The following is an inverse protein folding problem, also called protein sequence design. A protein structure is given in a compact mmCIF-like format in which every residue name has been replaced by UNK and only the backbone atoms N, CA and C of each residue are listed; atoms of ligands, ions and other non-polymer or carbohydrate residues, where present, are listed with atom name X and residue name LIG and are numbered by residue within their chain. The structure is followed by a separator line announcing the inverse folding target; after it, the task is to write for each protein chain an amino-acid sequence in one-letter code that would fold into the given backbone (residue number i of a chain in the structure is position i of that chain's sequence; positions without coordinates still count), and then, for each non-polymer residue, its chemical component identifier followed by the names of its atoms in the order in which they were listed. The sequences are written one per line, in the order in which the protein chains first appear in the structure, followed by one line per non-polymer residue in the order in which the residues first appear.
data_IF_241749559039
#
_entry.id   IF_241749559039
#
_cell.length_a   1.000
_cell.length_b   1.000
_cell.length_c   1.000
_cell.angle_alpha   90.00
_cell.angle_beta   90.00
_cell.angle_gamma   90.00
#
_symmetry.space_group_name_H-M   'P 1'
#
loop_
_entity.id
_entity.type
_entity.pdbx_description
1 polymer ?
#
# COMPACT_ATOMS: atom_id res chain seq x y z
N UNK A 1 -8.45 -40.19 -7.58
CA UNK A 1 -8.23 -39.37 -7.66
C UNK A 1 -7.62 -38.79 -6.56
N UNK A 2 -6.56 -38.79 -5.78
CA UNK A 2 -5.67 -38.84 -4.62
C UNK A 2 -4.54 -37.68 -5.19
N UNK A 3 -4.09 -36.73 -4.66
CA UNK A 3 -3.28 -35.61 -4.36
C UNK A 3 -3.50 -34.46 -4.56
N UNK A 4 -4.01 -34.41 -3.30
CA UNK A 4 -4.35 -32.55 -3.24
C UNK A 4 -4.43 -31.78 -1.87
N UNK A 5 -4.10 -32.48 -1.10
CA UNK A 5 -3.84 -32.21 0.31
C UNK A 5 -2.54 -31.81 1.14
N UNK A 6 -1.05 -31.75 0.49
CA UNK A 6 0.16 -31.22 1.24
C UNK A 6 0.52 -29.42 0.83
N UNK A 7 -0.55 -29.06 -0.05
CA UNK A 7 0.04 -27.64 -0.11
C UNK A 7 -0.02 -26.53 0.32
N UNK A 8 -0.16 -26.62 2.20
CA UNK A 8 -1.17 -25.59 2.54
C UNK A 8 -0.21 -25.55 3.66
N UNK A 9 0.98 -26.53 4.15
CA UNK A 9 1.57 -25.84 5.62
C UNK A 9 3.19 -25.32 5.42
N UNK A 10 3.79 -24.29 4.53
CA UNK A 10 5.27 -23.64 4.27
C UNK A 10 5.20 -22.17 4.36
N UNK A 11 4.08 -21.60 4.49
CA UNK A 11 4.26 -20.04 5.03
C UNK A 11 4.50 -19.61 5.63
N UNK A 12 4.65 -20.23 7.36
CA UNK A 12 4.58 -19.80 8.35
C UNK A 12 6.19 -19.65 9.13
N UNK A 13 7.40 -20.11 8.18
CA UNK A 13 8.41 -19.94 9.42
C UNK A 13 9.40 -18.76 8.30
N UNK A 14 9.07 -17.63 8.42
CA UNK A 14 10.10 -16.52 7.80
C UNK A 14 9.87 -14.99 8.75
N UNK A 15 9.93 -15.70 10.55
CA UNK A 15 10.15 -14.48 11.50
C UNK A 15 11.15 -14.12 12.35
N UNK A 16 12.04 -14.58 11.96
CA UNK A 16 13.10 -14.57 13.07
C UNK A 16 13.69 -12.88 13.10
N UNK A 17 13.06 -12.45 13.32
CA UNK A 17 13.37 -11.13 13.89
C UNK A 17 14.55 -10.35 14.38
N UNK A 18 15.57 -10.29 13.59
CA UNK A 18 17.26 -9.43 13.55
C UNK A 18 16.83 -8.56 14.76
N UNK A 19 17.07 -8.88 16.08
CA UNK A 19 16.99 -7.51 16.81
C UNK A 19 17.53 -6.40 16.28
N UNK A 20 17.35 -5.01 16.24
CA UNK A 20 17.55 -3.51 15.99
C UNK A 20 19.27 -3.41 16.39
N UNK A 21 19.88 -3.07 15.65
CA UNK A 21 21.50 -2.60 15.72
C UNK A 21 21.44 -1.53 16.03
N UNK A 22 22.24 -1.55 17.82
CA UNK A 22 22.48 -0.41 18.58
C UNK A 22 23.85 0.42 18.16
N UNK A 23 22.86 1.55 17.93
CA UNK A 23 24.05 2.82 17.08
C UNK A 23 24.37 4.00 17.95
N UNK A 24 25.51 4.78 17.51
CA UNK A 24 25.59 5.91 18.94
C UNK A 24 25.79 7.15 17.70
N UNK A 25 25.08 8.22 18.00
CA UNK A 25 25.35 9.47 16.97
C UNK A 25 25.57 10.89 17.94
N UNK A 26 26.92 11.10 17.90
CA UNK A 26 27.63 12.52 18.47
C UNK A 26 26.63 13.98 17.75
N UNK A 27 26.23 14.42 18.51
CA UNK A 27 25.04 15.43 17.84
C UNK A 27 25.83 16.73 18.11
N UNK A 28 26.93 16.76 19.04
CA UNK A 28 27.58 18.19 19.15
C UNK A 28 28.62 17.88 18.01
N UNK A 29 29.06 17.08 17.52
CA UNK A 29 29.99 17.19 16.33
C UNK A 29 29.18 17.44 14.87
N UNK A 30 27.88 17.01 14.44
CA UNK A 30 27.06 17.26 13.92
C UNK A 30 26.10 18.52 13.92
N UNK A 31 26.56 19.27 14.94
CA UNK A 31 26.16 20.67 14.78
C UNK A 31 27.05 21.35 14.44
N UNK A 32 28.62 20.88 14.57
CA UNK A 32 29.96 21.97 13.95
C UNK A 32 29.80 21.91 12.43
N UNK A 33 29.26 20.81 11.91
CA UNK A 33 29.28 21.06 10.42
C UNK A 33 28.24 21.97 9.62
N UNK A 34 27.81 22.41 9.99
CA UNK A 34 26.28 23.50 9.34
C UNK A 34 27.72 24.50 8.75
N UNK A 35 27.30 24.42 7.35
CA UNK A 35 28.09 25.79 6.66
C UNK A 35 27.00 26.81 7.44
N UNK A 36 27.52 27.92 8.01
CA UNK A 36 27.25 28.93 8.51
C UNK A 36 27.14 30.03 6.94
N UNK A 37 25.91 30.64 6.95
CA UNK A 37 25.20 31.09 5.96
C UNK A 37 26.45 32.13 5.58
N UNK A 38 26.52 32.76 4.39
CA UNK A 38 28.12 33.48 4.22
C UNK A 38 27.49 34.78 4.81
N UNK A 39 28.31 35.45 5.57
CA UNK A 39 28.01 37.13 6.01
C UNK A 39 28.09 37.66 4.74
N UNK A 40 28.00 38.41 4.01
CA UNK A 40 28.13 39.34 2.73
C UNK A 40 29.81 39.96 3.39
N UNK A 41 31.02 39.13 2.90
CA UNK A 41 32.25 40.06 3.06
C UNK A 41 31.72 41.69 2.33
N UNK A 42 31.99 42.53 2.69
CA UNK A 42 32.34 43.96 2.05
C UNK A 42 33.64 43.93 1.42
N UNK A 43 33.38 44.21 -0.15
CA UNK A 43 34.58 44.66 -1.33
C UNK A 43 35.03 45.43 -0.54
N UNK A 44 36.57 45.20 -0.10
CA UNK A 44 37.07 46.19 -0.04
C UNK A 44 37.67 47.13 -1.22
N UNK A 45 37.35 48.45 -0.95
CA UNK A 45 37.66 49.71 -2.12
C UNK A 45 38.96 49.40 -2.48
N UNK A 46 39.76 49.15 -3.51
CA UNK A 46 40.88 49.35 -4.04
C UNK A 46 40.82 51.03 -4.07
N UNK A 47 41.80 51.53 -3.57
CA UNK A 47 42.20 52.73 -3.62
C UNK A 47 42.77 53.54 -5.20
N UNK A 48 41.56 53.95 -5.60
CA UNK A 48 41.91 54.68 -6.86
C UNK A 48 41.80 56.43 -7.09
N UNK A 49 42.95 56.69 -7.50
CA UNK A 49 43.40 58.22 -7.42
C UNK A 49 42.84 59.41 -7.31
N UNK A 50 42.36 60.42 -6.67
CA UNK A 50 42.44 61.40 -6.86
C UNK A 50 41.22 61.79 -7.77
N UNK A 51 40.25 62.50 -8.15
CA UNK A 51 39.20 63.65 -9.02
C UNK A 51 38.63 64.40 -8.34
N UNK A 52 38.39 65.85 -8.63
CA UNK A 52 37.94 66.86 -8.23
C UNK A 52 36.08 66.32 -7.62
N UNK A 53 35.97 67.65 -6.46
CA UNK A 53 34.92 68.13 -6.04
C UNK A 53 33.74 68.58 -6.77
N UNK A 54 33.11 68.50 -7.47
CA UNK A 54 32.04 68.81 -7.88
C UNK A 54 30.20 68.39 -6.88
N UNK A 55 29.57 69.11 -6.08
CA UNK A 55 28.56 68.26 -6.12
C UNK A 55 27.40 67.85 -6.78
N UNK A 56 27.41 66.48 -6.60
CA UNK A 56 26.11 65.86 -7.91
C UNK A 56 25.36 65.68 -7.26
N UNK A 57 24.25 66.06 -7.61
CA UNK A 57 22.41 66.15 -7.22
C UNK A 57 22.55 64.66 -7.67
N UNK A 58 21.74 63.89 -7.05
CA UNK A 58 21.16 62.46 -7.63
C UNK A 58 19.52 62.52 -7.95
N UNK A 59 18.99 62.58 -8.91
CA UNK A 59 17.77 62.37 -9.51
C UNK A 59 17.06 61.67 -8.19
N UNK A 60 16.12 62.63 -7.65
CA UNK A 60 15.09 61.13 -6.91
C UNK A 60 14.22 60.31 -7.81
N UNK A 61 14.29 59.45 -7.29
CA UNK A 61 12.80 58.29 -8.10
C UNK A 61 11.79 58.28 -7.37
N UNK A 62 10.70 58.69 -8.39
CA UNK A 62 9.23 58.69 -7.91
C UNK A 62 8.82 57.33 -7.34
N UNK A 63 7.21 57.35 -6.27
CA UNK A 63 7.20 56.35 -6.07
C UNK A 63 6.70 55.00 -6.54
N UNK A 64 7.10 53.80 -7.31
CA UNK A 64 6.54 52.91 -8.56
C UNK A 64 5.75 51.75 -7.38
N UNK A 65 4.44 51.80 -7.75
CA UNK A 65 4.00 51.07 -7.18
C UNK A 65 4.47 49.39 -8.14
N UNK A 66 5.00 48.18 -7.95
CA UNK A 66 5.29 47.17 -8.02
C UNK A 66 4.59 45.72 -7.73
N UNK A 67 3.94 45.66 -8.86
CA UNK A 67 3.19 43.98 -9.17
C UNK A 67 4.07 42.92 -8.81
N UNK A 68 3.60 42.41 -7.68
CA UNK A 68 4.60 41.53 -7.18
C UNK A 68 5.26 40.14 -7.89
N UNK A 69 4.28 40.25 -8.86
CA UNK A 69 4.66 38.96 -10.03
C UNK A 69 4.05 39.01 -10.94
N UNK A 70 5.23 39.17 -12.24
CA UNK A 70 4.66 38.82 -13.54
C UNK A 70 3.92 37.62 -13.70
N UNK A 71 2.93 38.16 -14.88
CA UNK A 71 1.84 36.72 -15.78
C UNK A 71 2.22 35.64 -15.90
N UNK A 72 3.52 35.69 -16.60
CA UNK A 72 4.11 34.28 -16.67
C UNK A 72 4.68 33.39 -15.25
N UNK A 73 5.27 33.80 -14.68
CA UNK A 73 5.58 33.55 -13.17
C UNK A 73 4.19 33.00 -12.11
N UNK A 74 3.11 33.90 -12.40
CA UNK A 74 1.79 33.54 -11.84
C UNK A 74 1.40 32.50 -12.27
N UNK A 75 1.43 32.42 -13.73
CA UNK A 75 1.07 30.84 -14.40
C UNK A 75 1.66 29.47 -14.00
N UNK A 76 3.25 29.65 -13.86
CA UNK A 76 3.91 28.98 -13.53
C UNK A 76 3.98 27.93 -12.16
N UNK A 77 3.48 29.48 -11.30
CA UNK A 77 3.25 28.68 -10.14
C UNK A 77 1.53 28.37 -9.71
N UNK A 78 0.56 28.55 -10.74
CA UNK A 78 -0.59 27.91 -10.49
C UNK A 78 -0.65 26.31 -10.98
N UNK A 79 0.32 26.60 -12.22
CA UNK A 79 0.34 25.39 -12.91
C UNK A 79 1.31 24.03 -11.63
N UNK A 80 2.21 24.66 -11.17
CA UNK A 80 2.69 24.04 -10.19
C UNK A 80 2.23 23.73 -8.51
N UNK A 81 1.25 24.49 -8.16
CA UNK A 81 -0.23 24.30 -7.80
C UNK A 81 -0.91 23.29 -7.66
N UNK A 82 -1.23 23.60 -9.13
CA UNK A 82 -2.15 22.44 -9.39
C UNK A 82 -1.61 20.85 -9.17
N UNK A 83 0.08 20.63 -9.91
CA UNK A 83 0.32 19.40 -10.32
C UNK A 83 0.37 18.92 -8.10
N UNK A 84 1.15 19.93 -7.63
CA UNK A 84 1.16 19.22 -5.93
C UNK A 84 -0.18 19.15 -5.67
N UNK A 85 -1.10 19.81 -6.11
CA UNK A 85 -2.92 19.67 -5.12
C UNK A 85 -3.11 18.26 -5.77
N UNK A 86 -2.73 17.78 -7.04
CA UNK A 86 -3.32 16.37 -7.53
C UNK A 86 -2.67 15.41 -6.68
N UNK A 87 -1.20 15.70 -6.88
CA UNK A 87 -0.28 14.60 -6.55
C UNK A 87 -1.05 14.17 -4.68
N UNK A 88 -0.94 15.33 -4.06
CA UNK A 88 -1.48 15.28 -2.32
C UNK A 88 -2.72 14.60 -2.50
N UNK A 89 -4.22 14.87 -3.65
CA UNK A 89 -4.96 14.62 -3.65
C UNK A 89 -5.11 13.15 -3.66
N UNK A 90 -4.07 12.41 -5.05
CA UNK A 90 -3.93 10.86 -5.22
C UNK A 90 -2.77 10.45 -3.76
N UNK A 91 -2.18 10.68 -3.15
CA UNK A 91 -1.77 10.23 -2.08
C UNK A 91 -2.51 9.95 -0.61
N UNK A 92 -2.66 11.38 -0.42
CA UNK A 92 -4.29 10.92 0.74
C UNK A 92 -5.17 9.94 0.36
N UNK A 93 -5.63 9.88 -1.01
CA UNK A 93 -6.60 9.27 -1.60
C UNK A 93 -6.31 7.00 -1.36
N UNK A 94 -4.75 6.99 -1.37
CA UNK A 94 -4.15 5.80 -1.37
C UNK A 94 -4.02 5.33 0.06
N UNK A 95 -4.22 6.59 1.27
CA UNK A 95 -3.93 6.09 2.54
C UNK A 95 -5.10 5.83 3.01
N UNK A 96 -5.93 6.94 2.64
CA UNK A 96 -7.46 6.92 3.36
C UNK A 96 -8.04 5.66 2.95
N UNK A 97 -7.66 4.91 1.79
CA UNK A 97 -8.07 3.22 1.36
C UNK A 97 -7.14 2.35 1.72
N UNK A 98 -5.82 2.42 2.47
CA UNK A 98 -5.59 1.60 3.36
C UNK A 98 -6.10 1.34 4.52
N UNK A 99 -6.34 2.78 5.38
CA UNK A 99 -7.08 2.77 6.09
C UNK A 99 -8.68 2.40 6.42
N UNK A 100 -9.58 2.39 5.22
CA UNK A 100 -10.87 1.76 4.54
C UNK A 100 -10.54 0.18 4.56
N UNK A 101 -9.81 -0.03 4.25
CA UNK A 101 -9.22 -1.57 4.23
C UNK A 101 -10.10 -2.35 4.97
N UNK A 102 -9.79 -2.15 6.60
CA UNK A 102 -10.08 -3.01 7.41
C UNK A 102 -12.08 -2.84 7.28
N UNK A 103 -12.48 -1.99 7.27
CA UNK A 103 -13.82 -1.76 6.68
C UNK A 103 -14.27 -3.14 5.76
N UNK A 104 -13.18 -2.95 4.64
CA UNK A 104 -13.79 -3.96 3.74
C UNK A 104 -13.65 -5.61 3.99
N UNK A 105 -12.08 -5.61 4.92
CA UNK A 105 -12.15 -6.98 6.02
C UNK A 105 -13.26 -7.60 6.38
N UNK A 106 -13.45 -6.84 6.90
CA UNK A 106 -15.03 -6.84 8.11
C UNK A 106 -16.10 -6.96 7.71
N UNK A 107 -16.64 -6.35 6.34
CA UNK A 107 -17.45 -6.59 5.65
C UNK A 107 -17.35 -8.09 4.70
N UNK A 108 -16.17 -8.32 4.19
CA UNK A 108 -15.63 -10.03 3.96
C UNK A 108 -16.42 -10.81 4.90
N UNK A 109 -15.56 -10.96 6.38
CA UNK A 109 -15.77 -11.70 7.27
C UNK A 109 -17.37 -11.73 7.71
N UNK A 110 -18.09 -10.61 7.76
CA UNK A 110 -19.56 -10.78 7.68
C UNK A 110 -20.49 -11.33 6.78
N UNK A 111 -20.23 -11.03 5.92
CA UNK A 111 -20.57 -12.08 4.54
C UNK A 111 -20.63 -13.83 4.56
N UNK A 112 -19.24 -13.73 4.95
CA UNK A 112 -18.45 -15.16 5.26
C UNK A 112 -19.60 -15.70 6.09
N UNK A 113 -19.78 -15.16 7.63
CA UNK A 113 -20.43 -15.53 8.61
C UNK A 113 -22.25 -16.04 8.07
N UNK A 114 -22.51 -15.27 7.28
CA UNK A 114 -24.10 -15.65 6.70
C UNK A 114 -23.99 -16.23 5.72
N UNK A 115 -22.76 -16.80 4.80
CA UNK A 115 -23.20 -18.17 4.15
C UNK A 115 -23.20 -19.39 5.20
N UNK A 116 -22.99 -18.98 5.93
CA UNK A 116 -22.68 -20.35 7.00
C UNK A 116 -23.96 -21.19 7.16
N UNK A 117 -24.94 -20.81 7.15
CA UNK A 117 -26.23 -20.85 7.28
C UNK A 117 -26.45 -21.18 6.14
N UNK A 118 -26.23 -20.73 4.66
CA UNK A 118 -26.77 -21.27 3.82
C UNK A 118 -26.18 -22.40 2.89
N UNK A 119 -25.19 -22.54 3.10
CA UNK A 119 -24.28 -23.65 3.30
C UNK A 119 -24.29 -24.97 4.22
N UNK A 120 -24.79 -24.98 5.09
CA UNK A 120 -25.61 -25.71 6.02
C UNK A 120 -26.95 -26.05 5.45
N UNK A 121 -27.60 -25.57 5.37
CA UNK A 121 -29.26 -25.26 4.46
C UNK A 121 -28.85 -26.02 3.37
N UNK A 122 -28.05 -26.19 2.14
CA UNK A 122 -27.75 -26.71 0.86
C UNK A 122 -27.66 -28.25 1.57
N UNK A 123 -26.57 -28.42 1.98
CA UNK A 123 -25.75 -29.31 2.33
C UNK A 123 -26.85 -30.31 2.98
N UNK A 124 -28.14 -29.85 4.13
CA UNK A 124 -28.88 -30.45 4.23
C UNK A 124 -29.84 -31.11 3.27
N UNK A 125 -30.30 -30.50 2.59
CA UNK A 125 -31.41 -30.42 1.06
C UNK A 125 -30.36 -31.33 0.37
N UNK A 126 -29.44 -30.92 0.30
CA UNK A 126 -28.50 -32.73 -0.91
C UNK A 126 -29.07 -33.44 0.30
N UNK A 127 -28.51 -33.92 1.11
CA UNK A 127 -28.43 -35.37 1.95
C UNK A 127 -29.89 -35.83 1.46
N UNK A 128 -30.97 -34.77 1.97
CA UNK A 128 -32.38 -35.02 2.23
C UNK A 128 -32.61 -35.79 0.73
N UNK A 129 -32.53 -35.36 -0.50
CA UNK A 129 -32.56 -35.30 -1.74
C UNK A 129 -31.65 -36.87 -1.94
N UNK A 130 -30.51 -36.98 -1.71
CA UNK A 130 -29.48 -38.10 -2.15
C UNK A 130 -30.34 -39.26 -1.30
N UNK A 131 -30.70 -39.07 -0.02
CA UNK A 131 -31.48 -40.07 0.80
C UNK A 131 -32.57 -40.67 -0.48
N UNK A 132 -33.35 -39.92 -0.46
CA UNK A 132 -34.95 -40.11 -1.78
C UNK A 132 -34.44 -40.64 -2.84
N UNK A 133 -33.45 -40.58 -3.60
CA UNK A 133 -32.70 -41.26 -4.43
C UNK A 133 -32.75 -42.38 -4.46
N UNK A 134 -31.50 -42.59 -3.41
CA UNK A 134 -31.53 -43.82 -2.64
C UNK A 134 -32.50 -44.91 -2.50
N UNK A 135 -33.18 -44.65 -1.16
CA UNK A 135 -34.47 -44.83 -1.34
C UNK A 135 -35.23 -45.47 -2.39
N UNK A 136 -35.75 -44.94 -3.53
CA UNK A 136 -36.21 -45.18 -4.64
C UNK A 136 -35.59 -46.51 -5.77
N UNK A 137 -34.22 -45.77 -5.81
CA UNK A 137 -32.97 -46.87 -6.16
C UNK A 137 -33.00 -48.17 -5.21
N UNK A 138 -33.14 -48.43 -4.19
CA UNK A 138 -32.90 -49.45 -3.38
C UNK A 138 -34.33 -50.40 -3.04
N UNK A 139 -35.35 -49.62 -3.87
CA UNK A 139 -36.65 -49.97 -3.56
C UNK A 139 -36.92 -51.11 -4.84
N UNK A 140 -36.29 -50.62 -5.97
CA UNK A 140 -36.09 -51.13 -7.28
C UNK A 140 -35.18 -52.27 -7.25
N UNK A 141 -33.95 -51.93 -6.69
CA UNK A 141 -32.28 -53.09 -6.76
C UNK A 141 -33.30 -53.99 -5.93
N UNK A 142 -33.66 -54.43 -4.73
CA UNK A 142 -33.48 -55.07 -3.95
C UNK A 142 -34.23 -56.30 -4.07
N UNK A 143 -35.26 -56.29 -4.92
CA UNK A 143 -36.17 -57.50 -5.57
C UNK A 143 -35.05 -58.16 -6.53
N UNK A 144 -34.12 -57.49 -7.46
CA UNK A 144 -33.34 -58.13 -8.20
C UNK A 144 -32.42 -58.39 -7.67
N UNK A 145 -31.36 -57.64 -6.87
CA UNK A 145 -30.60 -58.30 -5.97
C UNK A 145 -30.91 -59.67 -5.39
N UNK A 146 -31.99 -59.80 -4.97
CA UNK A 146 -32.27 -60.88 -3.82
C UNK A 146 -32.59 -62.30 -4.83
N UNK A 147 -33.48 -62.12 -5.89
CA UNK A 147 -33.48 -62.66 -7.30
C UNK A 147 -32.17 -63.03 -7.65
N UNK A 148 -31.13 -62.33 -7.59
CA UNK A 148 -29.89 -63.13 -8.55
C UNK A 148 -28.69 -63.46 -7.57
N UNK A 149 -29.25 -63.08 -6.43
CA UNK A 149 -28.28 -63.92 -5.33
C UNK A 149 -28.65 -65.20 -4.99
N UNK A 150 -30.11 -65.62 -5.10
CA UNK A 150 -30.93 -66.90 -5.20
C UNK A 150 -30.57 -67.84 -6.51
N UNK A 151 -29.81 -67.33 -7.38
CA UNK A 151 -29.80 -68.08 -8.71
C UNK A 151 -28.27 -68.25 -8.67
N UNK A 152 -27.34 -67.17 -8.10
CA UNK A 152 -25.80 -66.90 -7.89
C UNK A 152 -25.53 -67.11 -6.94
N UNK A 153 -24.40 -66.91 -6.66
CA UNK A 153 -23.44 -66.73 -5.62
C UNK A 153 -23.72 -65.39 -5.09
N UNK A 154 -23.26 -65.24 -3.21
CA UNK A 154 -23.16 -63.89 -2.94
C UNK A 154 -21.95 -63.29 -2.62
N UNK A 155 -21.65 -62.16 -2.94
CA UNK A 155 -22.52 -61.56 -3.57
C UNK A 155 -22.12 -62.00 -4.77
N UNK A 156 -23.64 -61.06 -6.25
CA UNK A 156 -23.10 -61.46 -7.28
C UNK A 156 -22.18 -61.03 -8.43
N UNK A 157 -22.22 -62.36 -9.23
CA UNK A 157 -20.63 -61.59 -10.44
C UNK A 157 -21.30 -60.55 -11.14
N UNK A 158 -19.85 -59.50 -11.04
CA UNK A 158 -20.52 -58.57 -11.59
C UNK A 158 -20.32 -58.47 -13.27
N UNK A 159 -19.79 -60.03 -14.22
CA UNK A 159 -19.36 -60.14 -15.00
C UNK A 159 -21.20 -60.67 -15.63
N UNK A 160 -21.39 -60.62 -17.01
CA UNK A 160 -22.43 -61.21 -17.50
C UNK A 160 -22.13 -62.83 -17.73
N UNK A 161 -23.02 -63.48 -17.40
CA UNK A 161 -22.93 -65.09 -17.33
C UNK A 161 -23.08 -65.32 -18.88
N UNK A 162 -22.01 -65.95 -19.56
CA UNK A 162 -22.31 -66.42 -20.55
C UNK A 162 -23.36 -67.77 -20.77
N UNK A 163 -24.21 -67.98 -21.93
CA UNK A 163 -24.89 -68.86 -22.03
C UNK A 163 -24.22 -69.91 -23.04
N UNK A 164 -23.28 -70.09 -24.11
CA UNK A 164 -22.49 -70.80 -24.56
C UNK A 164 -21.95 -71.89 -23.82
N UNK A 165 -22.33 -73.25 -24.29
CA UNK A 165 -21.73 -74.27 -23.62
C UNK A 165 -22.55 -75.64 -24.73
N UNK A 166 -21.97 -76.63 -25.44
CA UNK A 166 -22.38 -77.57 -25.91
C UNK A 166 -23.52 -78.04 -25.74
N UNK A 167 -23.12 -78.55 -23.84
CA UNK A 167 -23.49 -79.88 -22.93
C UNK A 167 -24.89 -79.02 -22.60
N UNK A 168 -25.28 -77.65 -22.44
CA UNK A 168 -26.37 -77.33 -21.17
C UNK A 168 -27.82 -77.50 -21.76
N UNK A 169 -27.73 -78.55 -20.40
CA UNK A 169 -29.85 -78.30 -20.77
C UNK A 169 -30.97 -77.21 -21.02
N UNK A 170 -31.77 -77.81 -21.74
CA UNK A 170 -32.97 -76.31 -21.28
C UNK A 170 -33.18 -75.64 -20.15
N UNK A 171 -32.64 -76.46 -19.03
CA UNK A 171 -33.24 -75.58 -17.87
C UNK A 171 -31.82 -75.04 -17.65
N UNK A 172 -30.88 -74.91 -18.08
CA UNK A 172 -29.66 -74.26 -17.89
C UNK A 172 -29.67 -73.02 -18.30
N UNK A 173 -30.01 -73.26 -19.56
CA UNK A 173 -30.05 -72.34 -20.30
C UNK A 173 -31.36 -70.76 -19.81
N UNK A 174 -32.42 -71.71 -19.98
CA UNK A 174 -33.21 -70.78 -19.32
C UNK A 174 -32.78 -69.98 -18.02
N UNK A 175 -32.28 -70.60 -16.79
CA UNK A 175 -31.45 -70.39 -15.58
C UNK A 175 -30.66 -68.79 -16.36
N UNK A 176 -29.87 -69.19 -16.67
CA UNK A 176 -28.47 -68.67 -17.16
C UNK A 176 -29.07 -67.36 -17.83
N UNK A 177 -30.35 -67.21 -18.90
CA UNK A 177 -30.88 -66.18 -19.55
C UNK A 177 -31.61 -65.12 -18.37
N UNK A 178 -32.39 -65.77 -17.27
CA UNK A 178 -32.51 -65.21 -16.13
C UNK A 178 -31.70 -64.23 -15.59
N UNK A 179 -30.28 -65.21 -14.91
CA UNK A 179 -29.39 -64.30 -14.40
C UNK A 179 -28.83 -63.42 -15.43
N UNK A 180 -28.49 -63.19 -16.57
CA UNK A 180 -28.56 -62.18 -17.73
C UNK A 180 -29.27 -60.83 -17.42
N UNK A 181 -30.57 -61.24 -17.49
CA UNK A 181 -31.85 -60.14 -17.79
C UNK A 181 -31.72 -59.32 -15.94
N UNK A 182 -31.46 -60.14 -15.23
CA UNK A 182 -31.70 -59.46 -13.71
C UNK A 182 -30.19 -58.75 -13.72
N UNK A 183 -28.97 -59.23 -13.99
CA UNK A 183 -28.05 -58.33 -14.68
C UNK A 183 -27.75 -57.06 -14.94
N UNK A 184 -28.99 -57.32 -16.15
CA UNK A 184 -29.05 -55.99 -16.91
C UNK A 184 -29.99 -55.10 -16.52
N UNK A 185 -31.30 -55.68 -15.55
CA UNK A 185 -31.75 -55.20 -14.74
C UNK A 185 -30.94 -53.56 -13.75
N UNK A 186 -30.33 -54.96 -12.94
CA UNK A 186 -29.14 -53.88 -12.37
C UNK A 186 -28.99 -53.20 -12.84
N UNK A 187 -27.90 -53.08 -13.51
CA UNK A 187 -27.34 -52.44 -14.28
C UNK A 187 -27.49 -51.24 -15.32
N UNK A 188 -29.25 -51.05 -15.33
CA UNK A 188 -30.28 -50.37 -15.53
C UNK A 188 -30.35 -49.32 -14.47
N UNK A 189 -30.60 -49.86 -13.54
CA UNK A 189 -31.04 -49.31 -12.01
C UNK A 189 -30.01 -48.23 -11.32
N UNK A 190 -28.52 -49.04 -11.43
CA UNK A 190 -27.26 -48.34 -11.24
C UNK A 190 -26.90 -47.13 -11.93
N UNK A 191 -27.24 -47.14 -13.38
CA UNK A 191 -27.19 -45.82 -14.16
C UNK A 191 -28.27 -44.79 -13.75
N UNK A 192 -29.16 -45.55 -13.68
CA UNK A 192 -30.46 -44.33 -13.40
C UNK A 192 -30.22 -43.44 -12.38
N UNK A 193 -30.02 -43.94 -11.02
CA UNK A 193 -29.40 -43.32 -9.97
C UNK A 193 -27.80 -43.11 -10.28
N UNK A 194 -26.93 -43.14 -10.99
CA UNK A 194 -25.73 -42.31 -11.25
C UNK A 194 -26.37 -40.76 -11.69
N UNK A 195 -27.35 -41.53 -13.02
CA UNK A 195 -27.52 -40.00 -13.86
C UNK A 195 -28.67 -39.34 -12.05
N UNK A 196 -28.81 -39.67 -11.99
CA UNK A 196 -29.86 -38.86 -10.82
C UNK A 196 -28.87 -38.14 -9.72
N UNK A 197 -28.04 -38.83 -9.33
CA UNK A 197 -27.04 -38.46 -8.32
C UNK A 197 -26.23 -37.00 -9.26
N UNK A 198 -25.88 -37.49 -10.57
CA UNK A 198 -24.60 -36.39 -11.14
C UNK A 198 -25.72 -35.12 -11.51
N UNK A 199 -27.13 -35.19 -11.59
CA UNK A 199 -28.00 -34.38 -11.74
C UNK A 199 -28.03 -33.11 -10.51
N UNK A 200 -28.46 -34.09 -9.04
CA UNK A 200 -28.01 -33.48 -8.29
C UNK A 200 -27.19 -32.56 -7.53
N UNK A 201 -25.26 -33.32 -8.22
CA UNK A 201 -24.07 -32.58 -7.58
C UNK A 201 -23.97 -31.46 -8.65
N UNK A 202 -24.52 -31.78 -9.99
CA UNK A 202 -24.53 -30.34 -10.74
C UNK A 202 -25.51 -29.15 -10.53
N UNK A 203 -26.63 -29.39 -9.71
CA UNK A 203 -27.52 -28.40 -9.38
C UNK A 203 -26.79 -27.53 -7.96
N UNK A 204 -26.92 -28.39 -7.04
CA UNK A 204 -25.39 -28.22 -5.71
C UNK A 204 -24.15 -27.55 -6.23
N UNK A 205 -23.85 -27.48 -6.80
CA UNK A 205 -22.73 -26.75 -7.60
C UNK A 205 -23.24 -25.82 -8.39
N UNK A 206 -24.31 -25.31 -9.08
CA UNK A 206 -24.63 -24.16 -9.61
C UNK A 206 -24.90 -23.13 -8.05
N UNK A 207 -25.92 -23.96 -7.42
CA UNK A 207 -26.13 -23.32 -6.22
C UNK A 207 -24.92 -22.53 -5.68
N UNK A 208 -23.81 -23.01 -5.50
CA UNK A 208 -22.80 -22.62 -4.47
C UNK A 208 -21.57 -21.79 -5.48
N UNK A 209 -21.72 -21.48 -6.98
CA UNK A 209 -21.15 -21.01 -7.64
C UNK A 209 -21.81 -19.82 -8.36
N UNK A 210 -23.24 -19.63 -7.77
CA UNK A 210 -23.96 -18.51 -8.18
C UNK A 210 -23.99 -17.40 -6.96
N UNK A 211 -23.67 -18.05 -5.72
CA UNK A 211 -23.99 -17.93 -4.34
C UNK A 211 -22.40 -16.97 -4.00
N UNK A 212 -21.01 -17.67 -4.65
CA UNK A 212 -20.06 -17.25 -4.66
C UNK A 212 -19.89 -16.22 -5.52
N UNK A 213 -20.71 -16.06 -6.91
CA UNK A 213 -20.15 -14.78 -7.63
C UNK A 213 -21.09 -13.60 -6.89
N UNK A 214 -22.18 -14.05 -6.40
CA UNK A 214 -22.90 -12.79 -5.47
C UNK A 214 -22.26 -12.13 -4.65
N UNK A 215 -21.41 -13.03 -3.92
CA UNK A 215 -20.71 -12.74 -3.15
C UNK A 215 -19.36 -11.73 -3.08
N UNK A 216 -19.02 -12.10 -4.64
CA UNK A 216 -17.47 -10.98 -5.43
C UNK A 216 -18.35 -9.81 -5.51
N UNK A 217 -19.64 -9.68 -6.42
CA UNK A 217 -20.10 -8.42 -6.71
C UNK A 217 -20.43 -7.59 -5.54
N UNK A 218 -20.53 -8.43 -4.52
CA UNK A 218 -21.20 -7.54 -3.28
C UNK A 218 -19.77 -6.58 -2.85
N UNK A 219 -18.49 -7.75 -2.82
CA UNK A 219 -17.70 -7.27 -2.72
C UNK A 219 -16.56 -5.93 -3.35
N UNK A 220 -16.98 -6.07 -4.78
CA UNK A 220 -16.42 -5.28 -5.84
C UNK A 220 -17.27 -4.13 -5.65
N UNK A 221 -18.90 -4.40 -5.35
CA UNK A 221 -19.10 -3.07 -4.88
C UNK A 221 -18.72 -2.40 -3.56
N UNK A 222 -18.49 -2.86 -2.44
CA UNK A 222 -18.39 -1.93 -1.30
C UNK A 222 -16.99 -2.01 -2.07
N UNK A 223 -15.87 -2.78 -2.37
CA UNK A 223 -14.71 -1.64 -2.25
C UNK A 223 -15.16 -0.46 -3.58
N UNK A 224 -15.63 -0.29 -4.37
CA UNK A 224 -16.20 0.77 -5.39
C UNK A 224 -16.35 1.77 -4.35
N UNK A 225 -17.41 1.10 -3.28
CA UNK A 225 -17.68 2.59 -2.38
C UNK A 225 -16.49 3.23 -1.58
N UNK A 226 -16.06 2.28 -1.00
CA UNK A 226 -15.00 2.76 -0.34
C UNK A 226 -13.61 3.95 -1.33
N UNK A 227 -13.52 3.12 -2.19
CA UNK A 227 -12.89 4.15 -3.32
C UNK A 227 -13.21 5.76 -3.78
N UNK A 228 -14.68 5.17 -3.40
CA UNK A 228 -14.94 6.87 -4.22
C UNK A 228 -15.28 7.66 -2.86
N UNK A 229 -15.53 6.94 -1.55
CA UNK A 229 -15.84 7.71 -0.23
C UNK A 229 -14.16 8.28 -0.10
N UNK A 230 -12.97 7.23 -0.07
CA UNK A 230 -11.83 7.73 -0.27
C UNK A 230 -11.52 9.17 -0.75
N UNK A 231 -11.37 9.26 -2.11
CA UNK A 231 -11.30 10.02 -3.08
C UNK A 231 -11.92 11.53 -2.89
N UNK A 232 -13.19 10.95 -2.64
CA UNK A 232 -14.42 12.08 -2.16
C UNK A 232 -13.22 13.35 -0.89
N UNK A 233 -13.30 12.39 -0.17
CA UNK A 233 -12.58 12.60 1.42
C UNK A 233 -11.30 13.46 1.43
N UNK A 234 -10.19 12.95 0.11
CA UNK A 234 -8.77 13.14 0.32
C UNK A 234 -9.61 14.71 -0.91
N UNK A 235 -10.15 14.65 -1.62
CA UNK A 235 -10.89 15.75 -2.36
C UNK A 235 -10.99 16.91 -1.68
N UNK A 236 -11.66 16.88 -0.66
CA UNK A 236 -12.50 17.95 0.52
C UNK A 236 -10.83 18.07 1.38
N UNK A 237 -10.39 17.45 2.18
CA UNK A 237 -9.02 17.82 2.54
C UNK A 237 -8.42 18.54 2.16
N UNK A 238 -7.44 18.53 0.91
CA UNK A 238 -6.63 18.66 0.23
C UNK A 238 -7.05 20.16 -0.31
N UNK A 239 -8.49 20.35 -0.93
CA UNK A 239 -9.35 21.56 -1.34
C UNK A 239 -9.32 22.52 0.36
N UNK A 240 -9.45 22.21 1.45
CA UNK A 240 -9.61 23.14 2.28
C UNK A 240 -8.31 23.41 2.64
N UNK A 241 -6.77 23.05 2.56
CA UNK A 241 -5.41 23.33 2.77
C UNK A 241 -5.36 24.05 1.46
N UNK A 242 -5.42 23.93 0.25
CA UNK A 242 -5.12 24.49 -0.90
C UNK A 242 -5.85 26.31 -1.30
N UNK A 243 -7.39 26.39 -0.63
CA UNK A 243 -7.80 27.22 -0.86
C UNK A 243 -7.63 28.13 0.02
N UNK A 244 -6.56 27.74 1.23
CA UNK A 244 -6.44 29.02 2.12
C UNK A 244 -4.51 29.44 1.74
N UNK A 245 -3.89 28.73 1.09
CA UNK A 245 -2.63 28.60 0.43
C UNK A 245 -2.45 29.71 -1.00
N UNK A 246 -3.81 29.10 -1.41
CA UNK A 246 -3.91 30.04 -2.85
C UNK A 246 -4.14 31.58 -2.72
N UNK A 247 -5.11 31.62 -1.54
CA UNK A 247 -5.73 33.06 -1.11
C UNK A 247 -4.37 33.41 -0.40
N UNK A 248 -3.53 33.43 0.44
CA UNK A 248 -2.39 33.81 0.91
C UNK A 248 -0.96 34.01 -0.60
N UNK A 249 -1.09 33.50 -1.57
CA UNK A 249 -0.13 33.37 -2.23
C UNK A 249 -0.62 34.23 -3.34
N UNK A 250 -1.54 34.66 -4.28
CA UNK A 250 -2.11 35.52 -4.84
C UNK A 250 -3.15 35.97 -3.90
N UNK A 251 -3.00 36.64 -2.93
CA UNK A 251 -3.60 37.96 -2.02
C UNK A 251 -2.77 38.95 -2.97
N UNK A 252 -3.38 39.96 -3.26
CA UNK A 252 -2.94 41.21 -4.22
C UNK A 252 -1.73 42.09 -3.19
N UNK A 253 -0.35 41.82 -2.47
CA UNK A 253 0.42 42.43 -1.93
C UNK A 253 0.85 43.48 -2.87
N UNK A 254 0.62 44.78 -2.90
CA UNK A 254 0.88 45.94 -3.78
C UNK A 254 2.06 46.81 -2.61
N UNK A 255 3.12 46.69 -3.22
CA UNK A 255 4.64 47.14 -2.05
C UNK A 255 4.28 48.11 -2.77
N UNK A 256 3.86 49.53 -2.15
CA UNK A 256 4.49 50.80 -2.35
C UNK A 256 6.11 51.20 -1.90
N UNK A 257 6.97 51.28 -2.60
CA UNK A 257 8.57 51.61 -2.63
C UNK A 257 8.51 53.11 -2.29
N UNK A 258 8.85 53.79 -0.47
CA UNK A 258 8.87 54.90 -0.43
C UNK A 258 9.92 55.68 -1.65
N UNK A 259 9.56 56.50 -1.66
CA UNK A 259 9.94 57.86 -2.82
C UNK A 259 11.34 57.96 -1.84
N UNK A 260 12.15 58.22 -2.48
CA UNK A 260 13.39 58.52 -2.08
C UNK A 260 14.14 60.13 -2.33
N UNK A 261 13.84 61.00 -1.24
CA UNK A 261 14.04 62.14 -1.75
C UNK A 261 15.48 62.39 -2.51
N UNK A 262 15.43 63.70 -3.21
CA UNK A 262 16.58 63.88 -3.65
C UNK A 262 17.60 64.92 -2.39
N UNK A 263 18.80 63.76 -2.43
CA UNK A 263 19.82 64.51 -1.70
C UNK A 263 21.24 65.24 -1.99
N UNK A 264 21.86 66.07 -1.98
CA UNK A 264 22.65 66.53 -2.62
C UNK A 264 23.91 66.25 -1.29
N UNK A 265 24.82 65.33 -1.77
CA UNK A 265 26.12 65.04 -0.90
C UNK A 265 27.07 65.87 -1.45
N UNK A 266 27.53 66.83 -0.18
CA UNK A 266 28.82 67.42 0.22
C UNK A 266 29.62 66.18 0.57
N UNK A 267 30.44 66.12 0.28
CA UNK A 267 31.74 65.25 1.08
C UNK A 267 32.55 66.30 1.62
N UNK A 268 33.11 66.32 3.14
CA UNK A 268 34.11 66.96 3.62
C UNK A 268 34.95 66.01 3.79
N UNK A 269 36.01 66.77 3.85
CA UNK A 269 37.71 65.82 3.55
C UNK A 269 37.68 65.28 4.84
N UNK A 270 38.10 63.73 4.64
CA UNK A 270 38.21 63.04 5.47
C UNK A 270 39.74 63.08 5.90
N UNK A 271 40.40 63.20 6.90
CA UNK A 271 41.75 62.89 7.75
C UNK A 271 41.53 61.35 8.41
N UNK A 272 42.45 60.93 7.96
CA UNK A 272 42.77 59.50 8.42
C UNK A 272 41.99 59.38 9.68
N UNK A 273 41.68 58.27 10.11
CA UNK A 273 41.22 57.80 11.79
C UNK A 273 41.61 56.63 12.13
N UNK A 274 42.10 56.50 13.71
CA UNK A 274 42.98 55.03 13.10
C UNK A 274 42.04 53.99 13.45
N UNK A 275 43.10 52.80 13.04
CA UNK A 275 42.17 51.29 13.42
C UNK A 275 41.48 51.13 14.18
N UNK A 276 40.32 50.74 13.74
CA UNK A 276 39.41 49.95 14.89
C UNK A 276 40.04 48.38 15.29
N UNK A 277 40.08 48.07 16.81
CA UNK A 277 40.99 46.62 17.18
C UNK A 277 39.57 45.84 16.77
N UNK A 278 40.17 44.41 16.65
CA UNK A 278 39.43 43.30 16.30
C UNK A 278 38.45 42.85 17.13
N UNK A 279 37.27 42.54 16.64
CA UNK A 279 36.55 41.73 17.53
C UNK A 279 36.65 40.33 17.22
N UNK A 280 36.85 39.98 18.94
CA UNK A 280 36.96 38.01 18.74
C UNK A 280 36.08 37.30 18.30
N UNK A 281 35.78 36.85 17.09
CA UNK A 281 34.69 35.62 16.97
C UNK A 281 34.17 34.61 18.02
N UNK A 282 32.82 35.34 18.24
CA UNK A 282 31.82 34.21 19.03
C UNK A 282 31.81 32.92 18.37
N UNK A 283 31.70 32.10 18.97
CA UNK A 283 31.56 30.36 18.46
C UNK A 283 29.91 30.68 19.07
N UNK A 284 29.02 30.55 17.16
CA UNK A 284 27.78 30.18 17.94
C UNK A 284 27.18 29.32 18.44
N UNK A 285 26.34 29.64 19.66
CA UNK A 285 25.57 29.04 20.58
C UNK A 285 24.65 28.45 19.57
N UNK A 286 24.47 27.14 19.24
CA UNK A 286 23.27 26.73 18.53
C UNK A 286 21.92 26.62 19.64
N UNK A 287 20.76 27.43 18.95
CA UNK A 287 19.65 27.96 19.59
C UNK A 287 19.05 26.85 20.00
N UNK A 288 18.46 26.54 20.85
CA UNK A 288 17.42 25.95 21.58
C UNK A 288 16.41 24.89 21.12
N UNK A 289 16.17 25.69 19.55
CA UNK A 289 14.94 25.07 18.90
C UNK A 289 15.58 24.05 17.71
N UNK A 290 17.16 24.77 17.49
CA UNK A 290 17.61 23.80 16.54
C UNK A 290 17.96 22.44 16.95
N UNK A 291 18.24 22.26 18.33
CA UNK A 291 18.67 21.23 19.26
C UNK A 291 17.00 20.29 18.97
N UNK A 292 16.24 20.62 18.81
CA UNK A 292 14.85 19.92 18.96
C UNK A 292 14.75 19.62 17.41
N UNK A 293 15.05 20.12 16.29
CA UNK A 293 15.01 19.77 15.05
C UNK A 293 15.63 19.08 14.99
N UNK A 294 17.03 18.92 15.29
CA UNK A 294 18.37 17.83 14.83
C UNK A 294 17.78 16.92 15.74
N UNK A 295 17.28 16.38 16.97
CA UNK A 295 16.52 15.41 17.31
C UNK A 295 15.64 14.65 16.65
N UNK A 296 14.19 15.58 16.56
CA UNK A 296 13.20 14.90 15.41
C UNK A 296 14.18 14.23 14.37
N UNK A 297 14.88 15.00 13.45
CA UNK A 297 16.01 14.81 12.33
C UNK A 297 16.16 13.03 12.67
N UNK A 298 16.76 12.89 13.51
CA UNK A 298 17.39 12.20 14.87
C UNK A 298 16.59 10.68 14.83
N UNK A 299 15.31 11.11 15.09
CA UNK A 299 14.83 9.83 15.24
C UNK A 299 14.06 9.48 14.08
N UNK A 300 13.85 10.10 12.94
CA UNK A 300 13.45 9.81 11.85
C UNK A 300 14.99 8.84 11.28
N UNK A 301 16.01 9.03 11.43
CA UNK A 301 16.88 8.53 10.74
C UNK A 301 17.34 7.13 11.43
N UNK A 302 17.07 7.18 12.66
CA UNK A 302 17.19 5.70 13.22
C UNK A 302 16.08 4.90 12.98
N UNK A 303 14.32 5.51 12.86
CA UNK A 303 13.69 4.92 12.50
C UNK A 303 13.51 4.22 10.94
N UNK A 304 13.94 4.58 10.32
CA UNK A 304 14.05 4.28 8.39
C UNK A 304 15.20 3.60 8.24
N UNK A 305 16.20 3.13 9.59
CA UNK A 305 17.05 2.11 9.35
C UNK A 305 17.40 1.33 10.27
N UNK A 306 16.42 1.20 11.10
CA UNK A 306 15.54 -0.02 12.23
C UNK A 306 17.08 0.02 12.89
N UNK A 307 17.60 1.16 13.24
CA UNK A 307 18.57 1.58 14.41
C UNK A 307 17.51 1.74 15.84
N UNK A 308 18.48 1.19 17.12
CA UNK A 308 18.51 0.84 17.99
C UNK A 308 19.09 2.58 18.90
N UNK A 309 18.69 3.60 19.43
CA UNK A 309 19.52 4.65 19.92
C UNK A 309 20.64 3.79 21.18
N UNK A 310 21.65 4.07 21.00
CA UNK A 310 22.26 3.73 22.51
C UNK A 310 22.39 5.60 23.19
N UNK A 311 23.11 5.77 24.35
CA UNK A 311 23.01 6.96 24.71
C UNK A 311 24.90 6.75 25.15
N UNK A 312 25.67 5.51 25.22
CA UNK A 312 26.82 5.56 25.57
C UNK A 312 27.73 4.81 24.56
N UNK A 313 29.24 5.66 23.68
CA UNK A 313 29.61 4.97 22.14
C UNK A 313 30.06 4.43 22.72
N UNK A 314 30.71 3.73 23.97
CA UNK A 314 31.30 2.22 24.06
C UNK A 314 30.36 0.94 23.75
N UNK A 315 29.56 1.41 23.71
CA UNK A 315 28.03 -0.37 23.93
C UNK A 315 27.57 -0.41 22.46
N UNK A 316 27.99 0.20 21.07
CA UNK A 316 27.41 0.49 20.13
C UNK A 316 28.32 1.43 19.16
N UNK A 317 27.79 0.79 17.47
CA UNK A 317 28.37 1.31 16.44
C UNK A 317 28.61 2.76 16.17
N UNK A 318 29.53 3.79 16.05
CA UNK A 318 29.12 4.90 15.60
C UNK A 318 28.78 5.41 14.10
N UNK A 319 27.48 6.12 14.47
CA UNK A 319 26.93 6.08 12.73
C UNK A 319 27.33 7.73 12.54
N UNK A 320 27.86 8.07 13.32
CA UNK A 320 27.79 10.31 13.49
C UNK A 320 27.82 10.16 11.88
N UNK A 321 28.46 9.96 10.77
CA UNK A 321 29.36 10.12 9.24
C UNK A 321 27.81 9.94 8.29
N UNK A 322 27.26 8.61 8.79
CA UNK A 322 26.72 8.02 7.98
C UNK A 322 25.11 9.15 8.33
N UNK A 323 24.59 9.30 9.35
CA UNK A 323 23.70 10.50 9.93
C UNK A 323 24.00 12.16 9.32
N UNK A 324 25.36 12.77 9.28
CA UNK A 324 25.51 13.96 8.42
C UNK A 324 24.94 13.62 7.18
N UNK A 325 26.01 12.71 6.38
CA UNK A 325 25.62 12.25 4.89
C UNK A 325 24.07 12.21 4.54
N UNK A 326 23.25 11.30 5.61
CA UNK A 326 21.95 11.55 5.29
C UNK A 326 21.02 12.81 5.37
N UNK A 327 21.20 13.42 6.26
CA UNK A 327 20.88 14.88 6.33
C UNK A 327 21.07 15.82 5.51
N UNK A 328 22.55 15.72 4.69
CA UNK A 328 22.97 16.37 3.96
C UNK A 328 22.02 16.28 2.43
N UNK A 329 21.93 14.85 2.18
CA UNK A 329 20.99 14.31 1.13
C UNK A 329 19.96 14.95 1.41
N UNK A 330 18.72 14.56 2.61
CA UNK A 330 17.84 15.67 2.99
C UNK A 330 17.20 16.59 2.48
N UNK A 331 18.29 17.51 3.04
CA UNK A 331 18.55 19.03 2.67
C UNK A 331 18.99 19.69 1.04
N UNK A 332 19.34 18.47 0.26
CA UNK A 332 19.77 18.89 -1.04
C UNK A 332 18.59 18.61 -1.61
N UNK A 333 17.47 17.78 -1.48
CA UNK A 333 16.35 17.15 -2.14
C UNK A 333 16.50 15.89 -3.01
N UNK A 334 18.06 15.31 -2.63
CA UNK A 334 18.43 14.23 -3.52
C UNK A 334 17.98 13.34 -2.65
N UNK A 335 16.52 12.72 -1.95
CA UNK A 335 16.61 11.66 -1.33
C UNK A 335 16.08 10.30 -1.89
N UNK A 336 16.18 10.10 -3.28
CA UNK A 336 15.77 9.21 -4.63
C UNK A 336 17.28 8.60 -4.48
N UNK A 337 18.22 9.10 -4.22
CA UNK A 337 19.85 8.44 -4.53
C UNK A 337 20.38 7.79 -3.35
N UNK A 338 19.46 7.41 -2.24
CA UNK A 338 19.79 6.73 -0.93
C UNK A 338 19.34 5.73 -0.88
N UNK A 339 20.30 4.97 -1.80
CA UNK A 339 20.23 3.52 -1.41
C UNK A 339 21.19 3.07 -0.39
N UNK A 340 20.88 2.16 0.20
CA UNK A 340 21.85 1.55 1.69
C UNK A 340 22.92 1.49 1.14
N UNK A 341 24.15 2.01 1.87
CA UNK A 341 25.34 1.47 1.83
C UNK A 341 25.60 -0.40 2.05
N UNK A 342 26.22 -0.70 0.60
CA UNK A 342 26.21 -1.77 1.47
C UNK A 342 27.04 -1.98 2.06
N UNK A 343 27.07 -3.18 3.18
CA UNK A 343 28.07 -3.74 4.12
C UNK A 343 29.51 -3.46 3.98
N UNK A 344 30.22 -2.80 4.71
CA UNK A 344 31.34 -3.06 4.93
C UNK A 344 31.73 -4.63 5.30
N UNK A 345 32.93 -5.40 4.24
CA UNK A 345 33.25 -6.41 4.41
C UNK A 345 34.31 -6.84 5.79
#
# INVERSE_FOLDING_TARGET
MRNLSVLLISILAVGCGSKPERVFVDLDKVAVTIPVKPKFQAIQPSVSSASSSAPKTIPGEPATEVENLRGEQKQAIRDEVERETRSAIATITERLRDYYQREVDDFYADQQKALAPFKEKLDQDYLDKLRAIFEESAKKRGPVLTRLSFLTEFPPPEKLVPIEGEDLTKREKAKREEIRDLQRQMAQIDREYDDAVSKLDGGNVEALLKEATRLQDLLKAKQKEIDDKAAKEATQLVRRFSSGLSERIFSRYTFQLREIPTKTVNFPQIGAQPGVPGVPFDRAQIDQDDKLALTKELEAFLSLNHYERSPNPADSRDVTAEFIEWRTNLKSGHWENWQKPSKPK
#
